data_IF_950446184149
#
_entry.id   IF_950446184149
#
_cell.length_a   1.000
_cell.length_b   1.000
_cell.length_c   1.000
_cell.angle_alpha   90.00
_cell.angle_beta   90.00
_cell.angle_gamma   90.00
#
_symmetry.space_group_name_H-M   'P 1'
#
loop_
_entity.id
_entity.type
_entity.pdbx_description
1 polymer ?
#
# COMPACT_ATOMS: atom_id res chain seq x y z
N UNK A 1 4.86 -27.73 1.41
CA UNK A 1 3.78 -28.55 0.68
C UNK A 1 3.17 -27.04 -0.41
N UNK A 2 3.08 -27.61 -1.18
CA UNK A 2 2.49 -26.20 -2.43
C UNK A 2 1.08 -26.11 -2.08
N UNK A 3 0.62 -25.16 -1.74
CA UNK A 3 -0.82 -24.50 -0.95
C UNK A 3 -1.04 -25.00 0.48
N UNK A 4 0.07 -25.66 1.50
CA UNK A 4 -0.39 -25.90 2.62
C UNK A 4 0.60 -25.51 3.52
N UNK A 5 1.69 -25.67 3.11
CA UNK A 5 3.08 -25.12 4.09
C UNK A 5 4.26 -25.03 3.47
N UNK A 6 5.17 -23.70 4.34
CA UNK A 6 6.50 -23.55 3.48
C UNK A 6 7.37 -23.82 5.35
N UNK A 7 8.13 -24.91 5.61
CA UNK A 7 8.83 -25.08 6.09
C UNK A 7 10.22 -24.29 5.46
N UNK A 8 11.04 -23.61 6.69
CA UNK A 8 12.21 -22.86 7.01
C UNK A 8 13.42 -23.81 7.81
N UNK A 9 14.42 -24.02 7.83
CA UNK A 9 15.61 -24.61 8.75
C UNK A 9 16.53 -23.66 8.88
N UNK A 10 16.88 -23.44 9.94
CA UNK A 10 18.40 -22.67 11.34
C UNK A 10 19.47 -23.09 9.54
N UNK A 11 19.74 -22.06 9.02
CA UNK A 11 21.46 -22.08 8.18
C UNK A 11 22.28 -21.96 9.55
N UNK A 12 22.57 -23.10 9.32
CA UNK A 12 24.12 -23.91 9.84
C UNK A 12 25.41 -22.80 10.00
N UNK A 13 25.36 -22.30 8.64
CA UNK A 13 26.77 -21.18 8.53
C UNK A 13 25.98 -19.80 8.63
N UNK A 14 25.11 -19.25 9.28
CA UNK A 14 24.61 -17.92 9.28
C UNK A 14 25.36 -17.17 9.93
N UNK A 15 26.00 -15.46 8.95
CA UNK A 15 26.48 -15.41 8.93
C UNK A 15 26.83 -14.24 10.48
N UNK A 16 25.41 -14.18 11.24
CA UNK A 16 25.86 -13.61 12.25
C UNK A 16 25.69 -14.53 13.24
N UNK A 17 27.03 -14.61 13.96
CA UNK A 17 27.17 -15.71 15.16
C UNK A 17 26.20 -16.08 16.28
N UNK A 18 25.84 -17.28 16.31
CA UNK A 18 24.72 -17.69 17.78
C UNK A 18 23.19 -17.28 16.95
N UNK A 19 23.28 -16.95 15.82
CA UNK A 19 21.69 -16.56 15.37
C UNK A 19 21.47 -17.80 14.39
N UNK A 20 20.20 -17.75 13.79
CA UNK A 20 18.96 -17.02 14.41
C UNK A 20 18.67 -18.66 15.83
N UNK A 21 18.12 -18.22 16.64
CA UNK A 21 17.74 -18.53 18.00
C UNK A 21 16.40 -20.15 17.87
N UNK A 22 15.83 -19.59 16.53
CA UNK A 22 14.58 -20.72 16.13
C UNK A 22 15.80 -21.57 15.17
N UNK A 23 15.20 -23.36 15.45
CA UNK A 23 15.78 -24.31 14.93
C UNK A 23 15.13 -24.02 13.34
N UNK A 24 13.84 -24.00 13.17
CA UNK A 24 13.20 -23.89 12.13
C UNK A 24 11.79 -22.69 12.83
N UNK A 25 10.78 -22.31 11.09
CA UNK A 25 9.67 -21.75 11.24
C UNK A 25 9.17 -22.53 10.33
N UNK A 26 7.66 -22.81 10.60
CA UNK A 26 6.71 -23.13 9.97
C UNK A 26 5.57 -22.59 9.84
N UNK A 27 5.01 -22.22 8.26
CA UNK A 27 4.33 -21.08 7.90
C UNK A 27 2.91 -22.48 7.72
N UNK A 28 1.76 -22.41 8.16
CA UNK A 28 0.33 -22.54 7.60
C UNK A 28 -0.18 -21.89 6.89
N UNK A 29 -1.07 -22.10 5.79
CA UNK A 29 -1.07 -21.74 4.62
C UNK A 29 -2.59 -21.47 4.92
N UNK A 30 -3.25 -20.54 5.47
CA UNK A 30 -4.58 -20.56 6.09
C UNK A 30 -5.04 -19.10 4.76
N UNK A 31 -6.05 -19.51 4.10
CA UNK A 31 -6.91 -18.67 2.90
C UNK A 31 -7.66 -17.93 3.79
N UNK A 32 -8.31 -18.27 5.13
CA UNK A 32 -9.39 -17.53 5.83
C UNK A 32 -9.42 -16.99 6.59
N UNK A 33 -9.18 -15.82 7.08
CA UNK A 33 -9.22 -14.86 8.06
C UNK A 33 -9.27 -15.53 9.13
N UNK A 34 -10.78 -15.42 9.39
CA UNK A 34 -11.06 -16.09 10.56
C UNK A 34 -10.57 -17.55 10.52
N UNK A 35 -10.81 -18.19 9.89
CA UNK A 35 -9.71 -19.28 10.33
C UNK A 35 -8.54 -19.40 10.53
N UNK A 36 -7.98 -18.16 10.60
CA UNK A 36 -6.62 -18.46 10.59
C UNK A 36 -6.16 -17.70 11.82
N UNK A 37 -7.69 -16.53 12.26
CA UNK A 37 -8.08 -15.90 13.95
C UNK A 37 -7.90 -17.47 14.87
N UNK A 38 -8.96 -18.41 14.48
CA UNK A 38 -9.40 -19.45 15.67
C UNK A 38 -8.02 -20.21 15.07
N UNK A 39 -6.94 -20.48 14.80
CA UNK A 39 -6.62 -21.61 14.66
C UNK A 39 -5.23 -20.69 15.88
N UNK A 40 -4.90 -19.50 15.73
CA UNK A 40 -3.93 -18.73 16.60
C UNK A 40 -4.75 -19.10 17.90
N UNK A 41 -5.77 -18.80 18.03
CA UNK A 41 -6.39 -18.31 19.31
C UNK A 41 -6.30 -19.94 20.35
N UNK A 42 -6.88 -21.26 19.57
CA UNK A 42 -6.46 -22.23 19.88
C UNK A 42 -5.10 -22.69 20.19
N UNK A 43 -3.84 -22.25 19.88
CA UNK A 43 -2.54 -22.32 19.79
C UNK A 43 -2.03 -23.49 18.71
N UNK A 44 -2.47 -23.64 17.54
CA UNK A 44 -1.76 -24.29 16.50
C UNK A 44 -1.27 -23.70 15.53
N UNK A 45 -0.98 -22.18 16.23
CA UNK A 45 0.23 -21.15 15.56
C UNK A 45 0.58 -20.56 16.20
N UNK A 46 2.22 -20.17 16.39
CA UNK A 46 2.25 -19.22 17.88
C UNK A 46 2.57 -17.91 17.77
N UNK A 47 1.83 -17.57 16.37
CA UNK A 47 2.09 -16.28 15.56
C UNK A 47 0.97 -16.17 14.23
N UNK A 48 0.49 -15.12 14.07
CA UNK A 48 -0.28 -14.66 12.69
C UNK A 48 0.62 -14.46 12.43
N UNK A 49 0.06 -14.05 10.54
CA UNK A 49 0.83 -13.48 9.75
C UNK A 49 0.93 -12.09 9.56
N UNK A 50 2.24 -11.44 9.67
CA UNK A 50 2.25 -10.33 9.32
C UNK A 50 1.68 -9.44 8.32
N UNK A 51 1.16 -8.47 8.36
CA UNK A 51 0.30 -7.49 7.52
C UNK A 51 -1.02 -8.08 7.27
N UNK A 52 -1.42 -9.07 7.60
CA UNK A 52 -3.03 -9.92 7.92
C UNK A 52 -3.71 -9.22 9.15
N UNK A 53 -3.41 -9.02 10.10
CA UNK A 53 -4.19 -8.25 11.15
C UNK A 53 -4.19 -6.79 11.26
N UNK A 54 -5.89 -6.49 10.80
CA UNK A 54 -6.58 -5.65 10.99
C UNK A 54 -7.24 -5.21 12.18
N UNK A 55 -7.29 -4.07 12.99
CA UNK A 55 -7.77 -3.40 14.56
C UNK A 55 -8.95 -4.62 15.11
N UNK A 56 -9.67 -4.74 13.72
CA UNK A 56 -11.00 -5.41 14.25
C UNK A 56 -10.71 -6.79 15.00
N UNK A 57 -10.04 -7.98 13.43
CA UNK A 57 -9.32 -8.88 14.06
C UNK A 57 -8.68 -8.59 15.51
N UNK A 58 -7.83 -7.81 15.78
CA UNK A 58 -6.92 -7.90 16.79
C UNK A 58 -8.08 -7.51 18.01
N UNK A 59 -8.93 -7.12 18.10
CA UNK A 59 -10.11 -7.20 19.04
C UNK A 59 -10.84 -8.15 19.15
N UNK A 60 -11.08 -8.79 18.48
CA UNK A 60 -11.52 -10.13 18.23
C UNK A 60 -10.96 -11.09 18.91
N UNK A 61 -9.10 -11.22 18.29
CA UNK A 61 -8.35 -12.16 19.51
C UNK A 61 -8.09 -12.01 20.68
N UNK A 62 -8.03 -10.88 20.94
CA UNK A 62 -7.76 -10.07 22.56
C UNK A 62 -9.18 -10.79 23.27
N UNK A 63 -10.87 -10.74 22.60
CA UNK A 63 -11.40 -11.21 23.12
C UNK A 63 -11.83 -12.70 23.67
N UNK A 64 -11.15 -13.31 23.28
CA UNK A 64 -10.97 -14.80 23.06
C UNK A 64 -9.91 -15.27 23.64
N UNK A 65 -8.88 -14.52 23.45
CA UNK A 65 -7.33 -14.86 24.24
C UNK A 65 -6.87 -13.73 24.72
N UNK A 66 -7.24 -13.42 25.95
CA UNK A 66 -6.46 -11.81 26.60
C UNK A 66 -5.08 -11.82 26.73
N UNK A 67 -4.23 -12.84 26.77
CA UNK A 67 -3.13 -13.05 27.15
C UNK A 67 -2.21 -13.12 25.81
N UNK A 68 -2.53 -13.14 23.85
CA UNK A 68 -2.20 -12.87 22.91
C UNK A 68 -1.41 -11.31 23.29
N UNK A 69 -0.20 -10.93 22.99
CA UNK A 69 0.47 -9.92 22.52
C UNK A 69 0.37 -9.46 21.04
N UNK A 70 -0.85 -8.24 20.82
CA UNK A 70 -0.80 -7.65 19.74
C UNK A 70 -0.33 -6.46 19.31
N UNK A 71 0.43 -5.97 18.22
CA UNK A 71 0.41 -4.59 18.18
C UNK A 71 0.11 -4.21 16.54
N UNK A 72 0.16 -2.59 15.97
CA UNK A 72 -0.36 -2.42 14.67
C UNK A 72 0.94 -1.24 14.49
N UNK A 73 1.59 -1.25 13.35
CA UNK A 73 2.30 -0.63 13.32
C UNK A 73 2.65 0.00 11.32
N UNK A 74 3.08 0.96 11.54
CA UNK A 74 3.23 0.99 9.74
C UNK A 74 3.92 -0.14 8.87
N UNK A 75 3.74 -0.35 7.92
CA UNK A 75 4.48 -1.30 7.37
C UNK A 75 4.94 -1.09 5.52
N UNK A 76 5.12 0.40 5.34
CA UNK A 76 5.94 1.08 4.64
C UNK A 76 5.15 0.56 3.45
N UNK A 77 3.87 0.53 2.90
CA UNK A 77 2.96 -0.43 2.05
C UNK A 77 1.78 1.16 1.71
N UNK A 78 1.68 1.50 0.91
CA UNK A 78 0.34 2.56 0.36
C UNK A 78 -0.27 1.65 -1.04
N UNK A 79 -1.43 2.07 -0.56
CA UNK A 79 -2.07 2.14 -1.41
C UNK A 79 -2.14 2.97 -2.50
N UNK A 80 -2.82 2.73 -3.86
CA UNK A 80 -2.60 3.85 -4.89
C UNK A 80 -3.10 3.48 -5.64
N UNK A 81 -3.70 4.01 -6.78
CA UNK A 81 -4.24 3.79 -7.87
C UNK A 81 -2.87 3.62 -9.30
N UNK A 82 -3.00 2.72 -10.03
CA UNK A 82 -2.61 2.89 -11.73
C UNK A 82 -3.76 3.21 -12.51
N UNK A 83 -3.25 4.00 -13.03
CA UNK A 83 -4.18 4.00 -14.14
C UNK A 83 -3.53 4.32 -15.84
N UNK A 84 -3.72 3.45 -16.57
CA UNK A 84 -3.24 3.49 -17.73
C UNK A 84 -3.01 4.66 -18.46
N UNK A 85 -2.02 5.30 -19.05
CA UNK A 85 -2.26 6.50 -19.53
C UNK A 85 -1.66 6.34 -20.70
N UNK A 86 -2.15 5.25 -21.74
CA UNK A 86 -2.27 4.99 -23.11
C UNK A 86 -3.33 4.32 -23.22
N UNK A 87 -4.39 4.19 -22.47
CA UNK A 87 -5.41 3.47 -22.84
C UNK A 87 -6.85 4.65 -22.70
N UNK A 88 -7.08 5.40 -23.59
CA UNK A 88 -7.87 5.92 -23.65
C UNK A 88 -9.19 5.78 -23.30
N UNK A 89 -9.97 6.72 -22.57
CA UNK A 89 -9.58 8.14 -22.60
C UNK A 89 -8.64 8.71 -21.49
N UNK A 90 -8.07 7.79 -20.95
CA UNK A 90 -7.43 7.91 -19.60
C UNK A 90 -5.66 9.10 -19.49
N UNK A 91 -5.11 8.54 -21.39
CA UNK A 91 -4.32 9.68 -21.94
C UNK A 91 -4.62 10.84 -21.41
N UNK A 92 -6.02 11.98 -21.13
CA UNK A 92 -6.09 12.99 -20.92
C UNK A 92 -5.65 12.89 -19.29
N UNK A 93 -5.00 13.80 -19.03
CA UNK A 93 -4.94 14.48 -17.74
C UNK A 93 -5.82 15.15 -16.86
N UNK A 94 -6.71 15.84 -17.41
CA UNK A 94 -7.86 16.35 -16.93
C UNK A 94 -8.55 15.22 -16.08
N UNK A 95 -8.55 14.05 -17.08
CA UNK A 95 -9.79 13.28 -16.37
C UNK A 95 -9.10 12.77 -15.21
N UNK A 96 -7.58 11.97 -15.36
CA UNK A 96 -6.91 11.80 -14.06
C UNK A 96 -6.96 13.14 -13.05
N UNK A 97 -6.85 13.88 -13.40
CA UNK A 97 -6.63 15.02 -12.17
C UNK A 97 -8.22 14.96 -11.39
N UNK A 98 -9.14 14.44 -12.39
CA UNK A 98 -10.99 14.36 -11.39
C UNK A 98 -10.80 13.38 -10.74
N UNK A 99 -10.08 12.15 -10.96
CA UNK A 99 -10.13 11.09 -10.41
C UNK A 99 -9.52 11.36 -9.15
N UNK A 100 -8.54 12.03 -9.26
CA UNK A 100 -7.56 12.03 -7.94
C UNK A 100 -8.36 12.67 -6.44
N UNK A 101 -9.15 14.22 -7.03
CA UNK A 101 -10.14 14.83 -6.71
C UNK A 101 -10.88 14.51 -6.19
N UNK A 102 -11.25 13.35 -6.30
CA UNK A 102 -12.50 12.33 -6.02
C UNK A 102 -12.31 11.94 -4.78
N UNK A 103 -10.88 11.75 -4.21
CA UNK A 103 -10.23 10.61 -3.40
C UNK A 103 -10.37 11.43 -2.12
N UNK A 104 -11.52 10.61 -0.91
CA UNK A 104 -11.30 10.80 0.03
C UNK A 104 -11.02 10.06 0.85
N UNK A 105 -9.48 10.42 0.96
CA UNK A 105 -8.69 9.54 1.72
C UNK A 105 -8.76 9.47 2.95
N UNK A 106 -9.62 10.27 3.92
CA UNK A 106 -9.77 10.43 5.26
C UNK A 106 -10.94 9.34 5.45
N UNK A 107 -12.12 8.90 4.76
CA UNK A 107 -12.74 7.75 4.42
C UNK A 107 -12.38 6.49 4.00
N UNK A 108 -11.28 6.52 2.84
CA UNK A 108 -10.22 5.35 2.96
C UNK A 108 -9.73 4.37 4.22
N UNK A 109 -9.17 5.18 5.35
CA UNK A 109 -8.35 5.53 6.46
C UNK A 109 -9.76 4.79 7.63
N UNK A 110 -10.52 5.54 7.63
CA UNK A 110 -11.84 4.98 8.78
C UNK A 110 -12.32 3.90 8.27
N UNK A 111 -12.80 3.73 7.29
CA UNK A 111 -13.79 2.05 6.76
C UNK A 111 -12.60 1.00 6.64
N UNK A 112 -11.38 1.35 6.40
CA UNK A 112 -10.57 -0.16 5.61
C UNK A 112 -9.52 -0.28 7.04
N UNK A 113 -9.13 0.41 8.01
CA UNK A 113 -8.30 0.29 8.78
C UNK A 113 -8.97 1.18 10.22
N UNK A 114 -10.17 1.16 10.47
CA UNK A 114 -10.58 1.97 11.40
C UNK A 114 -9.88 3.55 12.28
N UNK A 115 -10.06 3.97 11.38
CA UNK A 115 -9.08 5.47 11.54
C UNK A 115 -7.70 5.07 11.83
N UNK A 116 -6.94 3.55 11.54
CA UNK A 116 -5.54 3.19 11.73
C UNK A 116 -4.84 3.79 10.74
N UNK A 117 -4.77 4.29 9.96
CA UNK A 117 -4.33 4.64 8.58
C UNK A 117 -2.84 5.80 8.79
N UNK A 118 -2.63 6.10 7.68
CA UNK A 118 -1.97 7.42 7.34
C UNK A 118 -2.20 8.01 5.89
N UNK A 119 -2.63 9.43 5.88
CA UNK A 119 -2.13 10.19 4.71
C UNK A 119 -0.84 10.52 4.62
N UNK A 120 -0.45 10.02 2.96
CA UNK A 120 1.17 10.29 2.90
C UNK A 120 0.80 10.70 1.24
N UNK A 121 2.21 11.02 0.62
CA UNK A 121 2.50 10.75 -0.98
C UNK A 121 3.09 9.81 -1.02
N UNK A 122 3.73 9.50 -1.86
CA UNK A 122 4.93 7.83 -2.48
C UNK A 122 5.07 7.61 -1.58
N UNK A 123 5.83 8.18 -0.25
CA UNK A 123 6.77 7.89 0.45
C UNK A 123 5.71 8.07 1.98
N UNK A 124 6.47 6.96 2.94
CA UNK A 124 5.87 6.94 3.98
C UNK A 124 6.15 7.86 5.19
N UNK A 125 5.19 8.37 4.94
CA UNK A 125 4.61 9.90 6.18
C UNK A 125 5.49 9.97 7.50
N UNK A 126 5.92 10.91 7.49
CA UNK A 126 5.86 10.98 9.40
C UNK A 126 5.28 11.09 10.52
N UNK A 127 5.33 10.34 11.43
CA UNK A 127 6.90 10.40 12.41
C UNK A 127 7.68 8.95 12.01
N UNK A 128 7.01 8.18 11.88
CA UNK A 128 7.47 6.64 10.87
C UNK A 128 8.16 6.74 9.75
N UNK A 129 7.86 7.07 8.68
CA UNK A 129 8.76 7.71 7.44
C UNK A 129 9.67 8.44 7.54
N UNK A 130 10.90 8.46 7.54
CA UNK A 130 12.02 9.70 7.50
C UNK A 130 12.00 10.52 6.29
N UNK A 131 11.63 9.79 4.72
CA UNK A 131 11.31 10.99 3.37
C UNK A 131 10.12 11.48 3.38
N UNK A 132 9.23 10.89 3.70
CA UNK A 132 7.89 11.25 3.51
C UNK A 132 7.52 12.75 3.72
N UNK A 133 6.64 13.71 2.85
CA UNK A 133 6.11 14.62 3.30
C UNK A 133 5.89 15.42 4.42
N UNK A 134 5.98 16.12 4.81
CA UNK A 134 5.14 17.03 5.94
C UNK A 134 3.79 17.05 5.71
N UNK A 135 2.76 16.60 7.06
CA UNK A 135 1.55 16.67 6.73
C UNK A 135 0.66 18.46 6.09
N UNK A 136 1.53 19.36 6.23
CA UNK A 136 1.22 20.84 6.12
C UNK A 136 1.52 21.30 4.19
N UNK A 137 2.72 20.44 4.18
CA UNK A 137 3.07 20.01 2.84
C UNK A 137 1.93 19.52 1.99
N UNK A 138 1.62 18.49 2.43
CA UNK A 138 0.86 18.05 1.56
C UNK A 138 -0.91 18.23 1.42
N UNK A 139 -0.97 18.79 2.41
CA UNK A 139 -2.76 20.05 2.43
C UNK A 139 -2.35 20.76 0.97
N UNK A 140 -1.08 21.14 0.64
CA UNK A 140 -0.87 22.37 -0.57
C UNK A 140 -1.15 21.70 -1.58
N UNK A 141 -1.38 20.36 -1.49
CA UNK A 141 -1.02 19.42 -3.29
C UNK A 141 -3.03 18.99 -2.97
N UNK A 142 -3.64 19.20 -4.43
CA UNK A 142 -4.67 18.98 -5.55
C UNK A 142 -5.48 18.21 -4.86
N UNK A 143 -6.21 17.98 -3.83
CA UNK A 143 -6.69 16.32 -3.96
C UNK A 143 -6.60 15.82 -2.31
N UNK A 144 -5.66 16.79 -1.81
CA UNK A 144 -5.79 16.47 -0.01
C UNK A 144 -6.02 17.35 0.47
N UNK A 145 -6.86 18.57 0.20
CA UNK A 145 -7.43 19.81 0.82
C UNK A 145 -9.10 19.07 1.58
N UNK A 146 -9.86 19.64 0.95
CA UNK A 146 -11.46 19.97 1.60
C UNK A 146 -12.09 19.11 0.10
N UNK A 147 -12.42 17.82 0.67
CA UNK A 147 -12.71 16.79 -0.37
C UNK A 147 -14.05 17.44 -1.24
N UNK A 148 -14.90 18.10 -0.06
CA UNK A 148 -16.47 18.83 -0.92
C UNK A 148 -16.01 20.02 -2.01
N UNK A 149 -14.83 20.25 -2.02
CA UNK A 149 -14.46 21.18 -3.01
C UNK A 149 -13.96 20.22 -4.23
N UNK A 150 -12.41 19.72 -3.77
CA UNK A 150 -12.06 18.77 -4.28
C UNK A 150 -12.78 18.08 -5.64
N UNK A 151 -14.00 17.37 -4.96
CA UNK A 151 -15.10 16.89 -5.70
C UNK A 151 -16.28 18.00 -6.85
N UNK A 152 -16.27 19.46 -6.47
CA UNK A 152 -16.79 20.09 -7.14
C UNK A 152 -16.26 20.29 -8.36
N UNK A 153 -15.00 20.63 -8.13
CA UNK A 153 -13.79 20.62 -9.26
C UNK A 153 -13.99 19.48 -9.86
N UNK A 154 -13.60 18.49 -9.28
CA UNK A 154 -13.86 17.39 -10.42
C UNK A 154 -15.17 17.32 -11.31
N UNK A 155 -16.34 17.31 -10.82
CA UNK A 155 -17.42 16.95 -11.41
C UNK A 155 -17.33 18.62 -12.49
N UNK A 156 -16.67 19.68 -12.39
CA UNK A 156 -16.76 20.59 -13.44
C UNK A 156 -16.07 20.12 -14.51
N UNK A 157 -14.45 19.98 -14.39
CA UNK A 157 -13.70 18.66 -15.63
C UNK A 157 -14.83 17.98 -15.89
N UNK A 158 -14.88 16.83 -15.45
CA UNK A 158 -15.96 15.87 -15.40
C UNK A 158 -17.22 16.05 -16.81
N UNK A 159 -17.79 17.42 -16.15
CA UNK A 159 -18.82 17.94 -17.16
C UNK A 159 -18.35 18.80 -18.47
N UNK A 160 -16.98 19.72 -18.49
CA UNK A 160 -16.33 20.03 -19.32
C UNK A 160 -15.57 18.53 -20.61
N UNK A 161 -15.32 17.30 -19.93
CA UNK A 161 -15.31 16.87 -20.62
C UNK A 161 -16.50 15.70 -21.40
N UNK A 162 -17.50 15.92 -21.21
CA UNK A 162 -19.07 15.54 -21.72
C UNK A 162 -19.83 14.29 -20.99
N UNK A 163 -19.08 14.28 -19.59
CA UNK A 163 -19.66 13.39 -18.52
C UNK A 163 -20.67 14.11 -17.79
N UNK A 164 -22.20 13.55 -17.64
CA UNK A 164 -22.87 13.78 -16.03
C UNK A 164 -23.27 12.68 -15.84
N UNK A 165 -24.49 12.98 -14.68
CA UNK A 165 -25.43 12.40 -14.26
C UNK A 165 -25.94 11.04 -15.25
N UNK A 166 -26.56 11.44 -16.20
CA UNK A 166 -27.18 11.08 -16.99
C UNK A 166 -26.03 10.68 -18.21
N UNK A 167 -24.75 10.47 -18.22
CA UNK A 167 -23.86 10.23 -19.44
C UNK A 167 -22.66 9.72 -18.15
N UNK A 168 -22.59 9.25 -17.68
CA UNK A 168 -21.58 9.15 -17.02
C UNK A 168 -19.99 7.82 -18.04
N UNK A 169 -18.80 8.22 -17.06
CA UNK A 169 -17.84 7.32 -17.96
C UNK A 169 -17.70 6.11 -17.38
N UNK A 170 -18.07 4.73 -17.96
CA UNK A 170 -18.02 3.42 -17.41
C UNK A 170 -16.77 3.15 -17.11
N UNK A 171 -16.32 2.52 -16.72
CA UNK A 171 -15.36 1.67 -16.40
C UNK A 171 -15.05 0.37 -15.49
N UNK A 172 -13.72 0.12 -15.30
CA UNK A 172 -13.47 -1.78 -14.82
C UNK A 172 -12.48 -1.14 -13.80
N UNK A 173 -12.66 -1.39 -12.49
CA UNK A 173 -11.54 -1.28 -11.71
C UNK A 173 -11.05 -2.27 -11.66
N UNK A 174 -10.19 -2.35 -11.73
CA UNK A 174 -9.35 -4.03 -12.23
C UNK A 174 -8.40 -3.86 -10.66
N UNK A 175 -8.30 -5.19 -9.83
CA UNK A 175 -7.64 -5.47 -8.50
C UNK A 175 -7.58 -7.09 -8.51
N UNK A 176 -6.29 -7.07 -7.58
CA UNK A 176 -6.38 -8.72 -7.14
C UNK A 176 -6.85 -9.09 -6.08
N UNK A 177 -7.99 -10.25 -6.66
CA UNK A 177 -8.86 -10.96 -5.64
C UNK A 177 -8.51 -11.68 -4.30
N UNK A 178 -8.07 -10.16 -3.24
CA UNK A 178 -7.82 -10.62 -2.04
C UNK A 178 -8.30 -9.94 -1.30
N UNK A 179 -8.82 -9.74 -0.35
CA UNK A 179 -9.64 -8.73 0.73
C UNK A 179 -8.93 -7.33 0.47
N UNK A 180 -7.33 -7.62 1.03
CA UNK A 180 -7.05 -6.02 1.28
C UNK A 180 -6.79 -5.31 0.26
N UNK A 181 -6.72 -6.03 -1.02
CA UNK A 181 -6.67 -4.98 -2.38
C UNK A 181 -8.31 -4.93 -2.81
N UNK A 182 -9.20 -5.67 -3.16
CA UNK A 182 -10.54 -5.93 -3.13
C UNK A 182 -11.63 -5.01 -2.22
N UNK A 183 -11.20 -4.63 -0.93
CA UNK A 183 -11.82 -3.64 -0.34
C UNK A 183 -11.71 -2.72 -0.17
N UNK A 184 -10.58 -1.85 -0.36
CA UNK A 184 -10.27 -0.73 -1.00
C UNK A 184 -10.64 -0.34 -2.10
N UNK A 185 -11.03 -1.46 -3.19
CA UNK A 185 -11.54 -0.82 -4.75
C UNK A 185 -12.85 -0.71 -4.87
N UNK A 186 -13.83 -1.54 -3.63
CA UNK A 186 -15.20 -1.07 -3.44
C UNK A 186 -15.26 0.09 -2.92
N UNK A 187 -14.17 1.07 -2.09
CA UNK A 187 -14.94 2.07 -1.58
C UNK A 187 -14.30 3.11 -3.01
N UNK A 188 -13.65 2.80 -3.38
CA UNK A 188 -12.95 4.20 -3.93
C UNK A 188 -14.13 3.83 -5.73
N UNK A 189 -14.98 2.88 -6.10
CA UNK A 189 -16.18 2.57 -7.20
C UNK A 189 -16.78 3.28 -6.54
N UNK A 190 -17.61 3.60 -5.11
CA UNK A 190 -18.56 4.37 -4.50
C UNK A 190 -18.07 5.95 -4.85
N UNK A 191 -16.42 6.20 -4.18
CA UNK A 191 -16.11 7.70 -4.46
C UNK A 191 -16.65 8.08 -5.54
N UNK A 192 -15.77 7.38 -6.71
CA UNK A 192 -16.14 7.76 -8.32
C UNK A 192 -17.18 8.14 -8.81
N UNK A 193 -18.31 7.16 -8.23
CA UNK A 193 -19.79 8.26 -8.93
C UNK A 193 -20.07 9.44 -8.37
N UNK A 194 -19.39 10.02 -7.53
CA UNK A 194 -19.11 11.18 -6.88
C UNK A 194 -18.89 12.18 -7.89
N UNK A 195 -18.92 11.83 -9.01
CA UNK A 195 -17.98 12.80 -10.34
C UNK A 195 -18.31 11.96 -11.75
N UNK A 196 -19.85 11.30 -11.70
CA UNK A 196 -19.85 10.59 -13.12
C UNK A 196 -19.34 9.79 -13.82
N UNK A 197 -18.53 8.52 -12.71
CA UNK A 197 -17.63 7.26 -13.11
C UNK A 197 -18.25 6.71 -12.23
N UNK A 198 -18.84 5.50 -13.55
CA UNK A 198 -19.96 4.82 -12.93
C UNK A 198 -18.89 3.50 -13.44
N UNK A 199 -18.31 2.90 -12.18
CA UNK A 199 -17.20 1.77 -12.20
C UNK A 199 -17.71 0.55 -11.78
N UNK A 200 -16.87 -0.62 -12.20
CA UNK A 200 -17.38 -1.83 -12.21
C UNK A 200 -16.09 -2.72 -11.55
N UNK A 201 -16.16 -3.33 -10.35
CA UNK A 201 -15.09 -3.88 -9.56
C UNK A 201 -14.60 -5.56 -10.80
N UNK A 202 -13.32 -5.64 -11.21
CA UNK A 202 -12.62 -6.33 -11.92
C UNK A 202 -12.09 -7.18 -11.17
N UNK A 203 -11.98 -8.68 -10.45
CA UNK A 203 -11.48 -9.12 -9.68
C UNK A 203 -10.11 -9.92 -10.33
N UNK A 204 -9.02 -10.27 -9.98
CA UNK A 204 -7.88 -10.66 -10.60
C UNK A 204 -7.24 -11.77 -10.00
N UNK A 205 -7.60 -12.94 -10.21
CA UNK A 205 -6.25 -13.90 -9.16
C UNK A 205 -4.82 -13.80 -9.62
N UNK A 206 -4.44 -13.95 -8.36
CA UNK A 206 -3.43 -13.26 -7.76
C UNK A 206 -2.14 -13.69 -8.85
N UNK A 207 -1.60 -15.12 -9.35
CA UNK A 207 -1.36 -15.51 -10.57
C UNK A 207 -1.43 -14.76 -11.46
N UNK A 208 -2.19 -14.33 -12.39
CA UNK A 208 -2.72 -13.83 -13.24
C UNK A 208 -2.59 -12.17 -13.15
N UNK A 209 -2.35 -11.48 -12.46
CA UNK A 209 -2.35 -9.68 -12.04
C UNK A 209 -1.30 -9.39 -12.70
N UNK A 210 -0.01 -9.81 -12.20
CA UNK A 210 1.42 -9.99 -12.71
C UNK A 210 1.45 -9.46 -14.28
N UNK A 211 0.96 -10.42 -14.89
CA UNK A 211 0.90 -10.63 -16.50
C UNK A 211 0.11 -10.01 -17.01
N UNK A 212 -1.19 -9.15 -16.31
CA UNK A 212 -2.22 -8.90 -16.90
C UNK A 212 -1.84 -7.11 -16.87
N UNK A 213 -1.36 -6.85 -16.02
CA UNK A 213 -0.83 -5.44 -15.73
C UNK A 213 0.61 -5.01 -16.66
N UNK A 214 1.32 -6.16 -17.10
CA UNK A 214 2.93 -6.16 -17.70
C UNK A 214 2.56 -6.37 -19.42
N UNK A 215 1.18 -6.38 -19.50
CA UNK A 215 0.49 -6.40 -20.97
C UNK A 215 -0.13 -5.35 -21.40
N UNK A 216 -0.45 -4.32 -20.60
CA UNK A 216 -1.19 -3.02 -20.00
C UNK A 216 -2.85 -3.53 -20.35
N UNK A 217 -3.45 -4.57 -19.98
CA UNK A 217 -4.71 -4.99 -20.31
C UNK A 217 -5.57 -5.03 -18.43
N UNK A 218 -5.41 -3.26 -18.63
CA UNK A 218 -6.78 -3.13 -17.80
C UNK A 218 -6.35 -0.97 -18.11
N UNK A 219 -7.63 -0.57 -17.73
CA UNK A 219 -7.91 0.90 -17.84
C UNK A 219 -7.56 1.74 -16.39
N UNK A 220 -8.05 1.13 -15.46
CA UNK A 220 -7.93 1.63 -13.99
C UNK A 220 -7.75 0.31 -13.11
N UNK A 221 -6.52 0.62 -12.24
CA UNK A 221 -6.40 -0.51 -10.97
C UNK A 221 -6.26 0.09 -9.74
N UNK A 222 -6.68 -1.13 -8.78
CA UNK A 222 -5.91 -0.55 -7.47
C UNK A 222 -5.17 -1.61 -7.21
N UNK A 223 -3.42 -0.68 -6.60
CA UNK A 223 -2.38 -1.34 -5.87
C UNK A 223 -1.85 -1.10 -4.97
N UNK A 224 -0.92 -2.19 -4.39
CA UNK A 224 -0.71 -2.00 -3.06
C UNK A 224 1.11 -1.60 -3.39
N UNK A 225 1.81 -0.64 -3.19
CA UNK A 225 3.09 -0.86 -3.32
C UNK A 225 3.99 -0.76 -1.97
N UNK A 226 4.81 -1.47 -1.85
CA UNK A 226 5.94 -1.55 -0.47
C UNK A 226 7.25 -1.26 -1.09
N UNK A 227 7.97 -0.81 0.01
CA UNK A 227 9.27 -0.85 0.00
C UNK A 227 10.18 -1.27 1.05
N UNK A 228 11.06 -2.24 1.11
CA UNK A 228 11.73 -2.92 1.63
C UNK A 228 13.14 -2.41 2.37
N UNK A 229 13.25 -1.19 1.92
CA UNK A 229 13.85 -0.30 2.57
C UNK A 229 13.61 1.31 2.88
N UNK A 230 13.80 2.24 3.67
CA UNK A 230 13.19 3.07 3.20
C UNK A 230 14.55 3.99 3.11
N UNK A 231 14.57 4.26 1.90
CA UNK A 231 14.83 4.98 1.23
C UNK A 231 14.32 5.37 -0.44
N UNK A 232 14.50 6.87 -0.60
CA UNK A 232 13.59 6.82 -1.81
C UNK A 232 13.69 6.52 -2.77
N UNK A 233 15.00 6.16 -3.41
CA UNK A 233 15.56 5.42 -4.50
C UNK A 233 14.68 4.38 -4.87
N UNK A 234 14.15 3.31 -3.84
CA UNK A 234 13.21 2.20 -4.33
C UNK A 234 12.18 2.77 -5.04
N UNK A 235 11.15 3.35 -4.09
CA UNK A 235 10.41 4.50 -4.57
C UNK A 235 10.18 4.64 -5.93
N UNK A 236 11.13 5.56 -6.31
CA UNK A 236 11.22 6.74 -7.12
C UNK A 236 11.75 5.63 -8.90
N UNK A 237 12.76 4.88 -8.26
CA UNK A 237 13.46 4.09 -9.58
C UNK A 237 12.47 3.05 -10.00
N UNK A 238 11.84 2.17 -8.80
CA UNK A 238 10.95 0.61 -9.83
C UNK A 238 9.63 1.64 -10.30
N UNK A 239 8.85 2.31 -9.55
CA UNK A 239 8.01 3.04 -9.52
C UNK A 239 7.34 3.90 -10.44
N UNK A 240 8.13 5.05 -11.26
CA UNK A 240 7.92 5.91 -11.97
C UNK A 240 9.24 6.18 -12.78
N UNK A 241 10.67 5.49 -12.90
CA UNK A 241 11.67 6.16 -13.79
C UNK A 241 10.71 5.45 -15.17
N UNK A 242 11.62 5.94 -16.45
CA UNK A 242 10.74 5.77 -17.69
C UNK A 242 11.24 4.33 -17.97
N UNK A 243 10.05 3.65 -18.53
CA UNK A 243 10.73 1.80 -18.62
C UNK A 243 10.90 0.82 -17.64
N UNK A 244 10.71 1.33 -16.26
CA UNK A 244 10.95 0.66 -15.40
C UNK A 244 9.33 -0.34 -15.44
N UNK A 245 9.73 -1.83 -15.42
CA UNK A 245 8.84 -2.94 -15.09
C UNK A 245 7.55 -2.69 -14.21
N UNK A 246 7.93 -1.67 -13.19
CA UNK A 246 7.31 -1.69 -11.78
C UNK A 246 6.51 -0.62 -12.19
N UNK A 247 6.66 -0.02 -13.30
CA UNK A 247 6.08 1.65 -13.79
C UNK A 247 4.82 1.38 -14.51
N UNK A 248 3.99 0.63 -14.18
CA UNK A 248 2.51 0.16 -14.68
C UNK A 248 1.19 1.15 -14.69
N UNK A 249 1.64 2.48 -14.52
CA UNK A 249 0.83 3.45 -15.41
C UNK A 249 1.70 4.62 -16.17
N UNK A 250 2.81 3.72 -16.88
CA UNK A 250 3.51 4.53 -17.88
C UNK A 250 4.28 5.60 -17.67
N UNK A 251 4.50 6.29 -17.08
CA UNK A 251 4.94 7.67 -16.41
C UNK A 251 5.99 8.11 -16.56
N UNK A 252 6.24 8.74 -17.15
CA UNK A 252 7.66 9.26 -17.98
C UNK A 252 8.01 10.84 -17.82
N UNK A 253 8.60 11.01 -17.17
CA UNK A 253 8.79 12.74 -16.99
C UNK A 253 10.61 12.69 -16.78
N UNK A 254 11.23 12.90 -18.30
CA UNK A 254 12.91 12.58 -18.32
C UNK A 254 13.62 13.68 -17.06
N UNK A 255 12.58 14.98 -16.73
CA UNK A 255 12.84 16.20 -16.06
C UNK A 255 13.07 15.83 -14.48
N UNK A 256 11.85 14.75 -14.07
CA UNK A 256 11.66 14.54 -12.83
C UNK A 256 12.77 13.47 -12.51
N UNK A 257 13.33 12.55 -13.57
CA UNK A 257 14.00 11.85 -13.27
C UNK A 257 15.31 12.04 -13.37
N UNK A 258 15.72 12.90 -14.06
CA UNK A 258 17.18 13.69 -13.46
C UNK A 258 17.17 14.19 -12.18
N UNK A 259 16.32 14.16 -11.37
CA UNK A 259 15.64 14.95 -9.75
C UNK A 259 16.26 13.35 -9.07
N UNK A 260 15.86 12.25 -9.34
CA UNK A 260 15.60 10.93 -8.70
C UNK A 260 17.34 11.40 -8.89
N UNK A 261 18.16 11.10 -9.58
CA UNK A 261 19.78 10.95 -9.74
C UNK A 261 20.64 12.23 -8.97
N UNK A 262 19.68 12.89 -8.78
CA UNK A 262 20.17 14.05 -8.21
C UNK A 262 20.51 13.76 -6.73
N UNK A 263 18.63 13.40 -5.87
CA UNK A 263 18.40 13.52 -4.81
C UNK A 263 19.41 11.77 -3.90
N UNK A 264 19.76 11.06 -4.92
CA UNK A 264 20.04 9.87 -4.64
C UNK A 264 21.80 10.62 -4.38
N UNK A 265 22.15 11.01 -4.98
CA UNK A 265 23.86 11.58 -4.42
C UNK A 265 24.14 12.24 -3.49
N UNK A 266 23.01 12.53 -2.95
CA UNK A 266 23.16 14.51 -1.97
C UNK A 266 23.42 13.51 -0.51
N UNK A 267 24.36 14.21 0.12
CA UNK A 267 24.71 12.92 1.29
C UNK A 267 24.64 14.30 2.70
N UNK A 268 23.58 15.47 2.72
CA UNK A 268 22.99 16.11 3.35
C UNK A 268 21.51 15.68 3.38
N UNK A 269 21.67 15.10 4.46
CA UNK A 269 20.23 14.18 4.68
C UNK A 269 19.04 15.40 5.08
N UNK A 270 18.91 16.96 5.28
CA UNK A 270 17.82 17.58 4.86
C UNK A 270 17.56 18.26 3.76
N UNK A 271 18.60 18.43 3.25
CA UNK A 271 18.71 18.98 1.42
C UNK A 271 18.49 17.49 0.96
N UNK A 272 18.93 16.84 1.21
CA UNK A 272 18.04 15.45 0.32
C UNK A 272 16.98 15.11 0.33
N UNK A 273 16.34 15.09 1.77
CA UNK A 273 14.45 15.54 2.11
C UNK A 273 13.66 16.29 1.57
N UNK A 274 14.04 17.33 1.54
CA UNK A 274 13.59 18.59 0.51
C UNK A 274 13.36 18.52 -1.15
N UNK A 275 15.05 18.22 -1.57
CA UNK A 275 14.42 17.13 -2.87
C UNK A 275 13.67 16.26 -2.98
N UNK A 276 13.50 15.48 -2.36
CA UNK A 276 12.76 14.47 -2.38
C UNK A 276 10.78 14.76 -2.41
N UNK A 277 10.58 15.67 -0.88
CA UNK A 277 9.39 16.43 -0.76
C UNK A 277 8.78 16.86 -2.20
N UNK A 278 9.74 17.60 -2.83
CA UNK A 278 9.38 18.11 -4.21
C UNK A 278 9.32 17.63 -5.70
N UNK A 279 9.48 16.23 -5.49
CA UNK A 279 9.70 15.50 -6.51
C UNK A 279 8.36 14.23 -5.86
N UNK A 280 8.12 14.48 -5.10
CA UNK A 280 6.62 13.52 -4.31
C UNK A 280 6.24 14.66 -5.00
N UNK A 281 5.47 15.84 -4.19
CA UNK A 281 4.68 16.57 -5.02
C UNK A 281 4.74 17.11 -6.31
N UNK A 282 5.62 16.90 -7.16
CA UNK A 282 5.32 16.78 -8.50
C UNK A 282 4.85 15.34 -9.00
N UNK A 283 5.21 14.60 -8.69
CA UNK A 283 4.25 13.21 -8.76
C UNK A 283 3.28 13.17 -8.49
N UNK A 284 2.63 14.06 -7.69
CA UNK A 284 1.18 13.81 -7.24
C UNK A 284 0.52 14.98 -8.22
N UNK A 285 1.04 16.00 -8.41
CA UNK A 285 0.20 16.82 -8.77
C UNK A 285 0.52 16.02 -10.44
N UNK A 286 1.21 15.82 -11.08
CA UNK A 286 0.98 14.82 -12.57
C UNK A 286 0.03 13.89 -12.77
N UNK A 287 -0.13 13.22 -11.33
CA UNK A 287 -1.22 11.73 -10.94
C UNK A 287 -0.21 10.82 -11.46
N UNK A 288 1.05 10.76 -11.05
CA UNK A 288 1.35 10.17 -11.77
C UNK A 288 1.05 8.73 -11.21
N UNK A 289 0.78 8.57 -9.93
CA UNK A 289 0.12 6.87 -9.18
C UNK A 289 -0.84 7.79 -7.73
N UNK A 290 -1.51 8.04 -8.09
CA UNK A 290 -2.63 8.85 -6.81
C UNK A 290 -2.56 7.73 -5.26
N UNK A 291 -2.28 7.94 -4.30
CA UNK A 291 -1.99 7.51 -3.27
C UNK A 291 -2.81 7.37 -2.83
N UNK A 292 -3.48 6.51 -2.15
CA UNK A 292 -5.02 6.55 -1.57
C UNK A 292 -4.82 6.89 0.32
N UNK A 293 -3.62 5.65 0.56
CA UNK A 293 -3.41 5.86 1.70
C UNK A 293 -2.76 4.74 1.94
N UNK A 294 -1.51 4.81 3.40
CA UNK A 294 -0.19 4.05 3.69
C UNK A 294 -1.18 3.21 5.03
N UNK A 295 -0.57 1.85 4.74
CA UNK A 295 -1.41 0.80 5.58
C UNK A 295 -0.78 0.68 6.59
N UNK A 296 -1.55 0.67 7.56
CA UNK A 296 -0.98 0.27 9.23
C UNK A 296 -1.87 -1.49 8.92
N UNK A 297 -0.81 -2.09 9.43
CA UNK A 297 -1.03 -3.80 9.79
C UNK A 297 -0.50 -4.60 11.41
N UNK A 298 -1.32 -5.48 11.73
CA UNK A 298 -1.16 -6.22 13.16
C UNK A 298 -0.20 -7.50 12.97
N UNK A 299 -0.04 -7.56 13.87
CA UNK A 299 0.54 -9.07 13.93
C UNK A 299 -0.09 -9.11 15.47
N UNK A 300 -0.33 -10.38 15.46
CA UNK A 300 -0.21 -11.45 17.46
C UNK A 300 0.24 -12.16 17.56
N UNK A 301 0.84 -11.97 18.55
CA UNK A 301 1.81 -13.72 19.26
C UNK A 301 1.29 -14.09 20.53
N UNK A 302 1.71 -15.14 20.86
CA UNK A 302 1.89 -15.96 22.15
C UNK A 302 2.58 -15.25 23.04
N UNK A 303 2.50 -15.38 24.48
CA UNK A 303 3.36 -14.59 25.52
C UNK A 303 4.54 -14.71 25.29
N UNK A 304 5.00 -16.43 25.25
CA UNK A 304 6.01 -17.34 25.03
C UNK A 304 7.12 -16.99 24.08
N UNK A 305 6.59 -16.35 22.95
CA UNK A 305 7.34 -15.82 21.51
C UNK A 305 8.35 -14.29 22.12
N UNK A 306 9.37 -14.64 22.08
CA UNK A 306 10.34 -13.26 22.73
C UNK A 306 11.03 -12.59 21.59
N UNK A 307 11.25 -11.18 22.05
CA UNK A 307 11.89 -10.39 21.24
C UNK A 307 11.35 -10.22 19.50
N UNK A 308 9.83 -10.35 19.66
CA UNK A 308 9.42 -9.95 18.54
C UNK A 308 9.38 -8.52 18.39
N UNK A 309 9.34 -7.80 16.72
CA UNK A 309 9.62 -6.26 16.46
C UNK A 309 9.25 -6.41 15.20
N UNK A 310 7.90 -5.38 15.37
CA UNK A 310 7.88 -4.76 14.12
C UNK A 310 8.19 -3.84 13.55
N UNK A 311 8.83 -3.91 12.62
CA UNK A 311 9.52 -2.80 11.99
C UNK A 311 8.99 -2.31 10.33
N UNK A 312 8.39 -1.31 10.01
CA UNK A 312 7.87 -0.34 9.20
C UNK A 312 8.67 -1.30 7.67
N UNK A 313 9.60 -1.56 7.47
CA UNK A 313 9.83 -2.49 6.21
C UNK A 313 10.31 -3.40 6.00
N UNK A 314 9.32 -4.26 7.49
CA UNK A 314 10.19 -5.91 7.48
C UNK A 314 8.35 -6.83 6.47
N UNK A 315 7.58 -6.38 6.08
CA UNK A 315 6.79 -6.95 5.17
C UNK A 315 7.79 -8.01 4.15
N UNK A 316 8.59 -7.44 3.52
CA UNK A 316 9.57 -8.16 3.01
C UNK A 316 11.04 -8.99 3.08
N UNK A 317 11.25 -8.15 4.70
CA UNK A 317 12.48 -8.37 5.45
C UNK A 317 12.35 -9.45 6.45
N UNK A 318 11.39 -10.22 6.64
CA UNK A 318 10.73 -11.63 7.36
C UNK A 318 11.14 -10.87 9.01
N UNK A 319 10.77 -9.56 9.48
CA UNK A 319 10.72 -9.57 10.79
C UNK A 319 11.64 -9.33 11.36
N UNK A 320 13.22 -9.76 10.88
CA UNK A 320 14.27 -10.14 11.50
C UNK A 320 14.01 -11.23 12.97
N UNK A 321 13.43 -12.13 11.89
CA UNK A 321 13.33 -13.66 13.01
C UNK A 321 14.68 -13.83 13.30
N UNK A 322 15.36 -14.07 12.97
CA UNK A 322 16.66 -14.69 13.55
C UNK A 322 16.68 -14.10 15.21
N UNK A 323 16.22 -12.96 15.84
CA UNK A 323 15.97 -12.81 17.04
C UNK A 323 15.43 -13.17 17.99
N UNK A 324 14.45 -13.71 17.43
CA UNK A 324 13.04 -14.66 17.88
C UNK A 324 13.59 -15.95 18.90
N UNK A 325 12.96 -15.82 20.00
CA UNK A 325 12.94 -17.23 20.57
C UNK A 325 11.98 -17.38 21.51
N UNK A 326 11.78 -18.90 21.77
CA UNK A 326 10.52 -19.30 22.90
C UNK A 326 10.69 -19.76 23.67
N UNK A 327 9.84 -18.75 24.82
CA UNK A 327 10.03 -19.40 26.48
C UNK A 327 9.07 -20.35 26.94
N UNK A 328 9.08 -21.33 26.82
CA UNK A 328 8.51 -22.31 26.95
C UNK A 328 9.28 -23.72 27.51
#
# INVERSE_FOLDING_TARGET
KQNESITLTKNPDYWKKGLPYLDGIEYSIIRNRATAVLAFVAGNVDMTFPTEMTAALIKDIKSQDATAVCEIAPINVNTNLIINRENPPFNNLELRKAMALALDRKSFIDIIFQGQGDQGGTLLPPPEGVWGMPPDMLKTISGYGDVNKDRQQARAIMTKLGYSADKPLKIKVSTRNIATYRDPAVVLIDQLKSIYIDAELEPVESSTWFAKVARNDYSVGLNLTGNGIDDPDQAFYENYACGSERNYTHYCNKELEALFDKQSVETDVEKRKKMVWEIDKKLQEDVARPILMHARSGMCWKPYVKNMTIMSNSAYNGYRYEDIWLDK
#
